data_IF_372464752141
#
_entry.id   IF_372464752141
#
_cell.length_a   1.000
_cell.length_b   1.000
_cell.length_c   1.000
_cell.angle_alpha   90.00
_cell.angle_beta   90.00
_cell.angle_gamma   90.00
#
_symmetry.space_group_name_H-M   'P 1'
#
loop_
_entity.id
_entity.type
_entity.pdbx_description
1 polymer ?
#
# COMPACT_ATOMS: atom_id res chain seq x y z
N UNK A 1 -17.11 12.59 2.27
CA UNK A 1 -17.69 11.37 2.25
C UNK A 1 -17.40 10.45 1.44
N UNK A 2 -17.61 9.19 1.94
CA UNK A 2 -17.61 7.92 1.23
C UNK A 2 -18.49 7.43 0.50
N UNK A 3 -18.69 7.55 -0.76
CA UNK A 3 -19.87 6.97 -1.66
C UNK A 3 -21.48 7.67 -0.50
N UNK A 4 -21.21 9.10 -0.55
CA UNK A 4 -21.90 9.90 0.00
C UNK A 4 -22.23 9.60 1.57
N UNK A 5 -21.60 9.09 2.30
CA UNK A 5 -21.74 8.88 3.58
C UNK A 5 -20.87 8.97 4.75
N UNK A 6 -20.54 10.10 5.38
CA UNK A 6 -19.98 10.15 6.98
C UNK A 6 -19.36 8.74 7.77
N UNK A 7 -18.18 8.94 7.48
CA UNK A 7 -17.53 7.72 8.70
C UNK A 7 -16.31 8.10 8.45
N UNK A 8 -15.28 7.12 9.24
CA UNK A 8 -14.02 7.14 9.58
C UNK A 8 -13.15 6.09 8.16
N UNK A 9 -12.08 5.81 7.93
CA UNK A 9 -11.17 5.32 6.89
C UNK A 9 -10.20 5.34 7.74
N UNK A 10 -10.23 3.48 7.88
CA UNK A 10 -9.12 2.69 9.01
C UNK A 10 -8.46 2.46 8.12
N UNK A 11 -6.70 2.61 8.67
CA UNK A 11 -5.97 2.14 7.93
C UNK A 11 -5.34 0.43 8.64
N UNK A 12 -5.43 -1.14 7.95
CA UNK A 12 -5.16 -2.00 8.56
C UNK A 12 -4.05 -2.64 8.03
N UNK A 13 -2.81 -3.34 8.68
CA UNK A 13 -1.61 -4.28 7.71
C UNK A 13 -1.45 -4.96 8.75
N UNK A 14 -1.19 -6.86 8.17
CA UNK A 14 -0.60 -7.62 8.60
C UNK A 14 0.24 -7.90 7.76
N UNK A 15 1.35 -9.04 7.67
CA UNK A 15 2.16 -10.36 7.38
C UNK A 15 1.44 -10.82 6.83
N UNK A 16 1.67 -11.04 5.01
CA UNK A 16 1.45 -12.01 4.61
C UNK A 16 1.41 -13.20 5.03
N UNK A 17 2.20 -13.89 5.35
CA UNK A 17 2.40 -14.70 6.43
C UNK A 17 1.76 -15.28 7.39
N UNK A 18 0.72 -14.39 7.70
CA UNK A 18 -0.19 -14.97 8.83
C UNK A 18 -1.52 -14.82 8.04
N UNK A 19 -1.60 -14.51 6.62
CA UNK A 19 -3.16 -14.87 6.00
C UNK A 19 -3.90 -16.11 6.47
N UNK A 20 -3.15 -17.12 6.61
CA UNK A 20 -3.99 -18.45 6.95
C UNK A 20 -4.83 -18.00 8.35
N UNK A 21 -3.85 -17.59 9.49
CA UNK A 21 -4.22 -17.43 10.59
C UNK A 21 -5.35 -16.35 10.98
N UNK A 22 -5.15 -15.75 9.83
CA UNK A 22 -6.62 -13.96 9.39
C UNK A 22 -7.59 -15.07 8.39
N UNK A 23 -7.45 -15.82 7.59
CA UNK A 23 -8.58 -16.16 7.44
C UNK A 23 -9.86 -17.48 8.32
N UNK A 24 -8.37 -17.81 9.04
CA UNK A 24 -9.20 -18.80 10.37
C UNK A 24 -10.08 -18.12 11.33
N UNK A 25 -9.16 -16.77 11.83
CA UNK A 25 -9.85 -15.76 12.29
C UNK A 25 -11.43 -15.45 12.02
N UNK A 26 -11.48 -15.27 10.87
CA UNK A 26 -12.33 -13.93 10.34
C UNK A 26 -13.56 -15.23 10.02
N UNK A 27 -13.69 -16.52 9.87
CA UNK A 27 -14.41 -17.95 9.47
C UNK A 27 -14.96 -18.05 11.48
N UNK A 28 -14.05 -18.03 12.21
CA UNK A 28 -14.44 -18.05 13.46
C UNK A 28 -15.25 -17.39 13.60
N UNK A 29 -14.54 -15.67 13.52
CA UNK A 29 -15.49 -14.61 13.85
C UNK A 29 -17.32 -14.08 13.03
N UNK A 30 -17.13 -15.32 11.71
CA UNK A 30 -18.51 -15.50 11.03
C UNK A 30 -18.53 -14.18 10.52
N UNK A 31 -17.15 -13.55 10.08
CA UNK A 31 -17.25 -12.30 9.24
C UNK A 31 -18.47 -12.04 8.03
N UNK A 32 -19.06 -11.17 7.99
CA UNK A 32 -20.56 -11.72 7.63
C UNK A 32 -20.51 -12.28 6.17
N UNK A 33 -20.56 -13.94 6.14
CA UNK A 33 -20.73 -14.27 4.70
C UNK A 33 -22.10 -13.59 3.79
N UNK A 34 -22.20 -12.55 3.63
CA UNK A 34 -23.12 -12.44 2.39
C UNK A 34 -22.73 -12.82 1.12
N UNK A 35 -23.47 -14.19 0.60
CA UNK A 35 -23.20 -14.38 -0.36
C UNK A 35 -22.42 -13.80 -1.92
N UNK A 36 -23.23 -12.30 -1.93
CA UNK A 36 -23.06 -11.17 -2.72
C UNK A 36 -21.69 -10.22 -2.08
N UNK A 37 -20.99 -10.70 -1.03
CA UNK A 37 -19.91 -9.77 -0.67
C UNK A 37 -19.22 -9.65 -1.56
N UNK A 38 -18.57 -8.58 -2.68
CA UNK A 38 -17.42 -8.60 -2.90
C UNK A 38 -15.93 -7.82 -2.46
N UNK A 39 -14.80 -8.28 -2.34
CA UNK A 39 -13.77 -7.59 -1.66
C UNK A 39 -12.85 -6.83 -3.03
N UNK A 40 -13.08 -5.45 -3.08
CA UNK A 40 -11.52 -4.88 -3.86
C UNK A 40 -10.53 -5.06 -3.65
N UNK A 41 -9.81 -6.32 -3.98
CA UNK A 41 -8.37 -6.54 -3.80
C UNK A 41 -7.57 -5.99 -5.25
N UNK A 42 -5.79 -5.87 -4.92
CA UNK A 42 -4.87 -5.15 -5.76
C UNK A 42 -3.76 -5.92 -5.35
N UNK A 43 -2.75 -6.01 -6.37
CA UNK A 43 -1.21 -6.14 -6.24
C UNK A 43 -1.17 -7.89 -6.25
N UNK A 44 -0.27 -8.50 -6.53
CA UNK A 44 0.20 -9.86 -6.36
C UNK A 44 -0.91 -10.85 -6.10
N UNK A 45 -0.81 -10.52 -4.42
CA UNK A 45 -1.22 -11.71 -3.60
C UNK A 45 -2.92 -11.75 -3.87
N UNK A 46 -3.18 -10.67 -4.64
CA UNK A 46 -5.35 -11.04 -5.02
C UNK A 46 -5.26 -11.64 -6.09
N UNK A 47 -4.01 -12.45 -6.87
CA UNK A 47 -4.02 -13.52 -7.73
C UNK A 47 -3.64 -14.74 -7.47
N UNK A 48 -2.64 -14.82 -5.90
CA UNK A 48 -2.36 -15.80 -5.37
C UNK A 48 -3.00 -16.47 -4.41
N UNK A 49 -4.33 -15.31 -3.85
CA UNK A 49 -4.90 -16.22 -2.94
C UNK A 49 -6.21 -16.24 -2.98
N UNK A 50 -6.86 -15.68 -4.08
CA UNK A 50 -8.36 -15.58 -4.47
C UNK A 50 -9.01 -17.04 -4.60
N UNK A 51 -7.83 -18.22 -4.74
CA UNK A 51 -8.95 -19.38 -4.22
C UNK A 51 -9.02 -19.85 -2.82
N UNK A 52 -7.68 -19.65 -2.14
CA UNK A 52 -8.41 -19.82 -0.71
C UNK A 52 -9.05 -19.27 -0.09
N UNK A 53 -9.17 -17.65 -0.39
CA UNK A 53 -10.26 -16.74 0.07
C UNK A 53 -11.80 -17.15 0.10
N UNK A 54 -12.03 -17.52 -1.44
CA UNK A 54 -12.97 -17.70 -1.86
C UNK A 54 -13.76 -19.50 -1.19
N UNK A 55 -12.37 -20.70 -0.90
CA UNK A 55 -12.75 -21.51 -0.36
C UNK A 55 -12.64 -21.64 1.38
N UNK A 56 -12.36 -20.39 1.92
CA UNK A 56 -11.95 -19.97 3.11
C UNK A 56 -13.30 -19.37 3.59
N UNK A 57 -13.86 -18.33 3.04
CA UNK A 57 -14.74 -17.34 3.35
C UNK A 57 -16.08 -17.61 2.60
N UNK A 58 -15.98 -17.68 1.66
CA UNK A 58 -16.95 -17.68 0.39
C UNK A 58 -17.35 -16.62 -0.26
N UNK A 59 -15.76 -15.60 0.00
CA UNK A 59 -15.63 -14.04 -0.48
C UNK A 59 -15.29 -14.26 -2.33
N UNK A 60 -15.98 -13.11 -3.03
CA UNK A 60 -15.53 -12.94 -4.43
C UNK A 60 -14.67 -11.92 -4.37
N UNK A 61 -13.10 -11.83 -5.10
CA UNK A 61 -12.86 -11.07 -5.42
C UNK A 61 -12.48 -9.92 -6.69
N UNK A 62 -12.97 -8.64 -6.41
CA UNK A 62 -13.01 -7.80 -7.75
C UNK A 62 -11.59 -7.29 -7.57
N UNK A 63 -10.76 -7.58 -8.42
CA UNK A 63 -9.30 -7.78 -8.77
C UNK A 63 -8.97 -6.43 -9.33
N UNK A 64 -8.16 -5.35 -9.27
CA UNK A 64 -7.67 -4.49 -9.45
C UNK A 64 -6.25 -4.30 -10.31
N UNK A 65 -6.04 -3.47 -10.83
CA UNK A 65 -4.31 -2.78 -11.11
C UNK A 65 -3.77 -2.53 -10.02
N UNK A 66 -2.26 -2.72 -9.51
CA UNK A 66 -2.08 -2.02 -8.54
C UNK A 66 -2.02 -0.65 -8.70
N UNK A 67 -1.06 -0.50 -10.11
CA UNK A 67 -0.64 0.48 -10.24
C UNK A 67 -1.93 1.77 -10.11
N UNK A 68 -2.74 1.14 -11.11
CA UNK A 68 -3.99 1.98 -10.62
C UNK A 68 -4.66 2.50 -9.42
N UNK A 69 -4.57 1.51 -8.66
CA UNK A 69 -4.23 1.77 -6.92
C UNK A 69 -3.91 2.63 -6.67
N UNK A 70 -2.53 2.75 -7.15
CA UNK A 70 -1.64 3.61 -6.12
C UNK A 70 -2.05 5.20 -6.91
N UNK A 71 -2.31 4.95 -7.99
CA UNK A 71 -2.60 6.34 -8.71
C UNK A 71 -3.57 7.15 -8.68
N UNK A 72 -5.06 6.10 -8.71
CA UNK A 72 -6.16 7.00 -7.56
C UNK A 72 -5.97 7.07 -6.33
N UNK A 73 -5.43 6.13 -5.45
CA UNK A 73 -5.67 6.50 -3.90
C UNK A 73 -4.61 7.52 -3.61
N UNK A 74 -3.34 7.82 -4.40
CA UNK A 74 -2.58 8.82 -3.48
C UNK A 74 -3.52 10.61 -3.60
N UNK A 75 -3.76 10.87 -5.00
CA UNK A 75 -4.79 12.38 -4.95
C UNK A 75 -6.10 11.93 -4.23
N UNK A 76 -6.77 10.99 -3.63
CA UNK A 76 -7.64 10.51 -3.25
C UNK A 76 -7.48 11.31 -1.91
N UNK A 77 -6.40 10.31 -1.17
CA UNK A 77 -5.57 10.77 0.34
C UNK A 77 -5.54 11.93 0.81
N UNK A 78 -4.65 12.84 -0.08
CA UNK A 78 -4.04 13.95 -0.37
C UNK A 78 -5.29 15.01 -0.26
N UNK A 79 -6.34 14.76 -0.89
CA UNK A 79 -7.33 15.76 -1.30
C UNK A 79 -8.41 15.37 -0.07
N UNK A 80 -8.27 14.67 1.05
CA UNK A 80 -9.08 14.92 2.01
C UNK A 80 -8.87 14.26 3.13
N UNK A 81 -7.53 14.71 3.42
CA UNK A 81 -6.36 14.88 4.49
C UNK A 81 -6.74 16.60 4.84
N UNK A 82 -7.29 16.80 5.58
CA UNK A 82 -6.79 18.16 6.57
C UNK A 82 -5.26 18.57 6.59
N UNK A 83 -4.45 17.78 7.09
CA UNK A 83 -3.40 18.20 7.29
C UNK A 83 -2.04 18.33 6.27
N UNK A 84 -2.48 18.22 4.73
CA UNK A 84 -1.48 18.44 3.98
C UNK A 84 -0.30 17.03 3.79
N UNK A 85 -0.98 15.62 3.24
CA UNK A 85 -0.48 14.51 2.89
C UNK A 85 1.10 14.61 2.77
N UNK A 86 1.65 15.05 1.99
CA UNK A 86 2.77 15.18 1.57
C UNK A 86 3.63 16.25 2.00
N UNK A 87 4.76 15.25 2.15
CA UNK A 87 5.82 16.39 3.14
C UNK A 87 7.47 16.03 2.03
N UNK A 88 8.27 17.16 2.61
CA UNK A 88 9.53 16.70 1.86
C UNK A 88 10.50 17.07 3.60
N UNK A 89 11.60 16.75 3.29
CA UNK A 89 12.71 16.87 4.76
C UNK A 89 13.95 17.87 4.08
N UNK A 90 13.28 19.24 4.88
CA UNK A 90 14.44 20.71 4.07
C UNK A 90 15.89 20.19 5.22
N UNK A 91 17.09 20.71 4.85
CA UNK A 91 18.06 20.31 5.07
C UNK A 91 18.70 19.07 5.87
N UNK A 92 18.14 17.48 5.06
CA UNK A 92 17.98 16.22 5.28
C UNK A 92 19.55 15.91 5.93
N UNK A 93 20.95 16.68 5.70
CA UNK A 93 22.14 15.76 6.44
C UNK A 93 22.60 16.85 7.42
N UNK A 94 21.69 17.88 7.85
CA UNK A 94 21.77 18.40 9.19
C UNK A 94 21.11 18.56 10.04
N UNK A 95 21.47 17.42 11.00
CA UNK A 95 20.62 16.53 11.93
C UNK A 95 19.58 18.06 13.04
N UNK A 96 20.38 19.53 13.21
CA UNK A 96 20.34 20.33 13.94
C UNK A 96 19.18 21.03 13.29
N UNK A 97 19.35 21.35 11.96
CA UNK A 97 17.93 22.14 10.91
C UNK A 97 17.20 21.22 9.87
N UNK A 98 17.04 19.66 10.47
CA UNK A 98 16.23 18.57 9.64
C UNK A 98 15.18 18.82 9.99
N UNK A 99 14.23 19.37 9.08
CA UNK A 99 12.59 19.66 9.35
C UNK A 99 11.63 19.39 8.41
N UNK A 100 11.06 18.75 8.76
CA UNK A 100 9.23 18.14 8.18
C UNK A 100 8.40 19.30 7.97
N UNK A 101 8.46 19.30 6.19
CA UNK A 101 7.75 20.37 5.57
C UNK A 101 6.63 19.96 4.89
N UNK A 102 5.38 20.70 4.78
CA UNK A 102 4.82 19.93 3.97
C UNK A 102 4.58 20.66 2.69
N UNK A 103 4.30 19.34 1.83
CA UNK A 103 4.19 19.98 0.64
C UNK A 103 2.65 20.19 -0.29
N UNK A 104 2.48 21.23 -0.81
CA UNK A 104 1.19 21.09 -1.97
C UNK A 104 1.46 20.28 -2.75
N UNK A 105 0.52 19.28 -2.87
CA UNK A 105 0.39 18.26 -3.89
C UNK A 105 -0.99 18.54 -4.45
N UNK A 106 -1.53 19.82 -4.49
CA UNK A 106 -2.41 20.29 -5.15
C UNK A 106 -2.52 19.86 -6.77
N UNK A 107 -1.74 20.25 -7.20
CA UNK A 107 -1.08 20.42 -9.04
C UNK A 107 0.22 19.53 -8.96
N UNK A 108 0.26 17.97 -8.87
CA UNK A 108 1.05 17.41 -8.95
C UNK A 108 2.11 16.76 -10.06
N UNK A 109 1.01 17.24 -10.96
CA UNK A 109 1.92 16.55 -12.85
C UNK A 109 3.00 17.86 -12.96
N UNK A 110 3.91 16.65 -13.59
CA UNK A 110 4.26 15.50 -13.46
C UNK A 110 4.99 15.30 -12.88
N UNK A 111 5.16 14.10 -12.18
CA UNK A 111 5.85 13.18 -10.89
C UNK A 111 6.03 11.70 -10.95
N UNK A 112 6.90 11.51 -10.78
CA UNK A 112 7.62 10.18 -10.50
C UNK A 112 7.32 9.81 -9.16
N UNK A 113 6.46 8.51 -9.07
CA UNK A 113 6.13 7.35 -8.05
C UNK A 113 7.77 6.65 -8.12
N UNK A 114 8.07 6.46 -6.42
CA UNK A 114 8.88 5.16 -6.51
C UNK A 114 8.08 4.53 -5.32
N UNK A 115 7.67 3.38 -5.68
CA UNK A 115 6.98 2.83 -5.00
C UNK A 115 8.02 1.39 -4.56
N UNK A 116 8.39 1.58 -3.48
CA UNK A 116 9.19 0.84 -1.97
C UNK A 116 8.24 -0.48 -2.02
N UNK A 117 8.38 -1.58 -2.07
CA UNK A 117 7.74 -2.76 -1.18
C UNK A 117 8.85 -3.88 -1.24
N UNK A 118 8.61 -5.18 -1.35
CA UNK A 118 9.95 -6.23 -1.31
C UNK A 118 10.78 -5.69 -2.30
N UNK A 119 10.38 -5.00 -3.43
CA UNK A 119 11.01 -4.90 -4.71
C UNK A 119 11.04 -3.52 -5.12
N UNK A 120 11.29 -2.39 -5.88
CA UNK A 120 11.01 -1.45 -6.50
C UNK A 120 10.08 -1.03 -7.77
N UNK A 121 9.56 -0.06 -7.87
CA UNK A 121 8.43 0.08 -9.04
C UNK A 121 9.11 1.58 -9.27
N UNK A 122 8.76 1.97 -10.45
CA UNK A 122 9.15 3.61 -10.64
C UNK A 122 8.58 3.95 -11.88
N UNK A 123 7.15 4.66 -11.77
CA UNK A 123 5.47 5.13 -12.57
C UNK A 123 6.56 6.54 -13.13
N UNK A 124 6.64 6.88 -14.39
CA UNK A 124 6.02 8.08 -14.80
C UNK A 124 5.18 8.88 -14.81
N UNK A 125 4.06 9.82 -14.15
CA UNK A 125 2.68 9.86 -13.98
C UNK A 125 2.95 11.32 -15.01
N UNK A 126 2.12 11.21 -16.24
CA UNK A 126 1.70 12.87 -16.38
C UNK A 126 0.66 13.51 -16.55
N UNK A 127 -0.51 12.45 -16.16
CA UNK A 127 -1.46 13.26 -15.87
C UNK A 127 -2.77 11.81 -15.29
N UNK A 128 -3.40 12.24 -14.32
CA UNK A 128 -4.65 11.11 -14.02
C UNK A 128 -4.56 9.63 -14.97
N UNK A 129 -5.04 9.93 -16.13
CA UNK A 129 -5.21 8.39 -16.76
C UNK A 129 -4.01 8.14 -17.83
N UNK A 130 -2.74 9.24 -17.36
CA UNK A 130 -1.56 9.25 -18.29
C UNK A 130 -0.41 8.24 -17.48
N UNK A 131 -0.27 7.19 -17.39
CA UNK A 131 1.24 7.10 -16.69
C UNK A 131 1.74 5.79 -17.18
N UNK A 132 2.89 5.39 -16.72
CA UNK A 132 3.70 4.13 -17.57
C UNK A 132 4.64 4.14 -15.98
N UNK A 133 5.06 2.94 -15.89
CA UNK A 133 6.03 2.22 -15.56
C UNK A 133 7.23 2.02 -15.79
N UNK A 134 8.23 3.18 -15.60
CA UNK A 134 9.71 3.27 -16.55
C UNK A 134 10.27 2.62 -16.32
N UNK A 135 10.57 2.28 -14.90
CA UNK A 135 11.79 1.42 -14.50
C UNK A 135 11.33 0.49 -13.19
N UNK A 136 12.04 -0.09 -12.54
CA UNK A 136 12.39 -0.68 -11.11
C UNK A 136 13.50 -1.43 -10.96
N UNK A 137 13.70 -2.15 -9.65
CA UNK A 137 14.56 -2.61 -8.94
C UNK A 137 14.28 -3.73 -8.50
N UNK A 138 14.79 -5.27 -8.29
CA UNK A 138 14.92 -5.84 -7.65
C UNK A 138 15.67 -5.90 -6.27
N UNK A 139 16.07 -4.78 -5.89
CA UNK A 139 16.81 -4.42 -4.63
C UNK A 139 15.80 -3.72 -4.02
N UNK A 140 14.99 -3.80 -3.21
CA UNK A 140 13.85 -3.11 -2.45
C UNK A 140 14.32 -3.01 -0.93
N UNK A 141 12.97 -3.18 -0.04
CA UNK A 141 12.67 -3.56 1.08
C UNK A 141 13.07 -5.09 1.37
N UNK A 142 12.48 -6.12 0.55
CA UNK A 142 12.43 -7.53 0.95
C UNK A 142 14.34 -7.93 0.79
N UNK A 143 14.97 -6.84 -0.28
CA UNK A 143 16.85 -7.39 -0.06
C UNK A 143 16.97 -7.17 1.05
N UNK A 144 16.58 -5.77 1.38
CA UNK A 144 17.70 -5.32 2.93
C UNK A 144 16.53 -6.21 3.86
N UNK A 145 15.75 -6.57 4.41
CA UNK A 145 15.34 -6.95 5.29
C UNK A 145 15.90 -8.41 5.55
N UNK A 146 15.96 -9.25 4.20
CA UNK A 146 16.91 -10.45 3.77
C UNK A 146 18.25 -10.25 4.13
N UNK A 147 18.91 -9.59 3.74
CA UNK A 147 20.45 -9.11 4.11
C UNK A 147 20.64 -9.20 5.51
N UNK A 148 19.98 -8.41 6.06
CA UNK A 148 19.70 -7.96 7.86
C UNK A 148 19.59 -9.07 8.31
N UNK A 149 18.55 -9.82 8.10
CA UNK A 149 18.24 -10.92 8.69
C UNK A 149 19.26 -12.07 8.88
N UNK A 150 19.94 -12.50 7.77
CA UNK A 150 21.00 -12.97 7.50
C UNK A 150 22.37 -12.92 8.44
N UNK A 151 22.54 -11.44 8.34
CA UNK A 151 23.78 -10.83 8.86
C UNK A 151 24.22 -10.82 10.11
N UNK A 152 23.05 -10.08 10.87
CA UNK A 152 22.65 -9.97 12.12
C UNK A 152 21.87 -10.57 12.61
N UNK A 153 21.06 -11.53 12.24
CA UNK A 153 19.88 -12.56 12.66
C UNK A 153 18.81 -11.39 13.46
N UNK A 154 18.50 -10.28 13.03
CA UNK A 154 17.15 -9.54 13.31
C UNK A 154 16.12 -9.91 12.47
N UNK A 155 15.00 -10.33 13.52
CA UNK A 155 14.19 -11.27 13.48
C UNK A 155 13.07 -10.28 12.77
N UNK A 156 12.89 -8.74 12.81
CA UNK A 156 11.87 -7.57 12.43
C UNK A 156 12.67 -6.80 11.43
N UNK A 157 11.40 -5.79 10.86
CA UNK A 157 12.02 -4.77 9.95
C UNK A 157 12.21 -3.58 11.21
N UNK A 158 11.73 -3.22 11.93
CA UNK A 158 11.95 -2.21 13.22
C UNK A 158 13.47 -2.32 14.06
N UNK A 159 14.23 -3.83 13.90
CA UNK A 159 15.17 -4.47 14.75
C UNK A 159 16.96 -4.18 13.61
N UNK A 160 16.03 -4.13 12.58
CA UNK A 160 17.24 -4.16 10.91
C UNK A 160 17.29 -2.42 11.24
#
# INVERSE_FOLDING_TARGET
>A
LINCRAGSLHFIRFATSALPSFLAMARRKQFPVDINRTICATGGGACKFEREIRENLGIRLHKTDEFDSIIYGIPYINQYNSDRECYFLKDPLDDLKCTKVAYDFSQPYPYLIVNIGSGVSILAVHSRDQYSRISGSSIGGGTFLGLCSLLTQCETFDEA
#
